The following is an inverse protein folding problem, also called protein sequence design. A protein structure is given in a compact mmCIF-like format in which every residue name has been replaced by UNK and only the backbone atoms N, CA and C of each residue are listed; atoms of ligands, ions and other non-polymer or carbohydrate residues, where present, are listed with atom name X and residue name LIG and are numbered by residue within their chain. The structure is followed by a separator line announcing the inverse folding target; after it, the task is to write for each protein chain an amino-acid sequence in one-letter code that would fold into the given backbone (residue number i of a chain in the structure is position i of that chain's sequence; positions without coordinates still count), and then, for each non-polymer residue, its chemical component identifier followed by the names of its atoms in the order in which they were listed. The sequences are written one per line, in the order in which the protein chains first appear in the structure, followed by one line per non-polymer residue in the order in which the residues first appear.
data_IF_967828920054
#
_entry.id   IF_967828920054
#
_cell.length_a   1.000
_cell.length_b   1.000
_cell.length_c   1.000
_cell.angle_alpha   90.00
_cell.angle_beta   90.00
_cell.angle_gamma   90.00
#
_symmetry.space_group_name_H-M   'P 1'
#
loop_
_entity.id
_entity.type
_entity.pdbx_description
1 polymer ?
#
# COMPACT_ATOMS: atom_id res chain seq x y z
N UNK A 1 -14.02 27.42 -6.83
CA UNK A 1 -14.60 26.08 -6.32
C UNK A 1 -14.03 24.76 -6.59
N UNK A 2 -14.11 23.85 -5.21
CA UNK A 2 -12.95 22.90 -5.59
C UNK A 2 -13.77 21.64 -5.28
N UNK A 3 -13.66 20.40 -6.56
CA UNK A 3 -14.58 19.09 -5.95
C UNK A 3 -13.35 18.24 -5.78
N UNK A 4 -13.40 16.97 -5.00
CA UNK A 4 -12.57 16.45 -4.51
C UNK A 4 -13.30 14.92 -4.84
N UNK A 5 -12.80 14.29 -6.52
CA UNK A 5 -13.02 12.76 -6.58
C UNK A 5 -11.58 12.00 -6.55
N UNK A 6 -11.90 10.97 -5.46
CA UNK A 6 -10.46 10.00 -5.16
C UNK A 6 -11.40 8.95 -5.00
N UNK A 7 -10.19 7.77 -4.96
CA UNK A 7 -10.17 6.30 -4.58
C UNK A 7 -10.13 5.20 -5.37
N UNK A 8 -10.09 3.64 -5.11
CA UNK A 8 -9.26 3.06 -5.91
C UNK A 8 -10.27 2.13 -6.81
N UNK A 9 -11.91 2.98 -6.91
CA UNK A 9 -12.27 2.14 -8.33
C UNK A 9 -12.66 3.50 -9.32
N UNK A 10 -11.62 3.19 -10.19
CA UNK A 10 -11.22 4.68 -10.94
C UNK A 10 -12.45 4.72 -12.56
N UNK A 11 -13.00 2.96 -12.41
CA UNK A 11 -14.32 3.00 -13.28
C UNK A 11 -15.47 3.85 -12.57
N UNK A 12 -15.53 3.81 -11.23
CA UNK A 12 -16.81 4.83 -10.82
C UNK A 12 -16.12 6.04 -10.40
N UNK A 13 -14.57 6.49 -10.21
CA UNK A 13 -14.58 7.77 -10.11
C UNK A 13 -14.54 8.60 -11.61
N UNK A 14 -13.88 7.48 -12.62
CA UNK A 14 -13.80 8.79 -14.07
C UNK A 14 -15.68 8.88 -14.13
N UNK A 15 -16.65 7.60 -14.17
CA UNK A 15 -18.22 7.98 -14.27
C UNK A 15 -18.47 9.08 -13.58
N UNK A 16 -18.16 9.32 -12.50
CA UNK A 16 -18.60 10.60 -11.62
C UNK A 16 -18.23 11.51 -11.85
N UNK A 17 -16.69 11.72 -12.27
CA UNK A 17 -15.79 12.74 -13.33
C UNK A 17 -16.59 13.39 -14.31
N UNK A 18 -17.20 12.39 -15.46
CA UNK A 18 -18.30 12.60 -16.50
C UNK A 18 -19.31 12.59 -15.89
N UNK A 19 -20.19 12.92 -15.09
CA UNK A 19 -21.43 13.15 -14.31
C UNK A 19 -21.44 14.51 -13.72
N UNK A 20 -19.99 14.89 -13.40
CA UNK A 20 -20.24 16.26 -12.79
C UNK A 20 -20.09 17.46 -14.28
N UNK A 21 -18.93 16.99 -14.95
CA UNK A 21 -18.68 17.37 -16.15
C UNK A 21 -19.62 18.05 -16.94
N UNK A 22 -20.59 17.17 -17.41
CA UNK A 22 -21.75 17.01 -17.59
C UNK A 22 -22.50 18.22 -17.12
N UNK A 23 -22.76 18.06 -15.55
CA UNK A 23 -23.41 18.70 -14.93
C UNK A 23 -23.20 20.50 -15.05
N UNK A 24 -22.05 20.27 -15.02
CA UNK A 24 -21.29 21.88 -14.77
C UNK A 24 -21.35 22.73 -16.37
N UNK A 25 -21.02 21.68 -17.32
CA UNK A 25 -21.09 21.97 -18.97
C UNK A 25 -22.80 22.48 -19.28
N UNK A 26 -23.85 21.76 -18.65
CA UNK A 26 -24.87 21.76 -18.83
C UNK A 26 -25.68 23.39 -17.84
N UNK A 27 -24.65 23.69 -16.81
CA UNK A 27 -25.62 24.66 -16.09
C UNK A 27 -24.16 26.26 -16.39
N UNK A 28 -23.50 25.66 -17.05
CA UNK A 28 -22.15 26.44 -18.03
C UNK A 28 -22.00 26.32 -19.50
N UNK A 29 -22.71 26.68 -20.02
CA UNK A 29 -22.23 26.17 -21.82
C UNK A 29 -20.76 26.67 -22.46
N UNK A 30 -20.89 28.12 -21.81
CA UNK A 30 -19.88 29.07 -22.27
C UNK A 30 -19.12 28.96 -21.46
N UNK A 31 -18.50 27.82 -20.90
CA UNK A 31 -17.46 27.30 -20.16
C UNK A 31 -16.20 26.73 -20.63
N UNK A 32 -14.98 27.15 -20.69
CA UNK A 32 -13.84 26.89 -21.34
C UNK A 32 -13.23 25.18 -20.49
N UNK A 33 -12.91 24.29 -21.21
CA UNK A 33 -12.74 23.15 -20.29
C UNK A 33 -11.06 22.79 -20.22
N UNK A 34 -10.77 22.82 -19.49
CA UNK A 34 -8.82 22.43 -19.12
C UNK A 34 -9.00 21.15 -18.82
N UNK A 35 -7.64 20.67 -19.15
CA UNK A 35 -7.49 18.97 -18.21
C UNK A 35 -5.98 19.30 -17.88
N UNK A 36 -5.09 19.26 -16.76
CA UNK A 36 -4.41 19.15 -16.39
C UNK A 36 -3.87 17.46 -16.14
N UNK A 37 -2.97 17.15 -16.50
CA UNK A 37 -2.40 15.51 -16.05
C UNK A 37 -0.78 15.46 -15.80
N UNK A 38 -0.35 14.44 -15.88
CA UNK A 38 1.30 14.20 -15.90
C UNK A 38 2.18 14.89 -17.38
N UNK A 39 1.29 14.61 -18.25
CA UNK A 39 2.21 15.23 -19.37
C UNK A 39 1.85 16.40 -19.71
N UNK A 40 1.18 17.15 -19.01
CA UNK A 40 1.32 18.93 -19.18
C UNK A 40 1.34 19.75 -18.03
N UNK A 41 1.61 18.67 -16.46
CA UNK A 41 1.65 19.57 -15.59
C UNK A 41 2.60 20.44 -15.80
N UNK A 42 2.34 22.17 -14.98
CA UNK A 42 3.22 23.24 -14.62
C UNK A 42 2.91 23.40 -13.60
N UNK A 43 3.34 24.30 -12.78
CA UNK A 43 2.43 24.73 -11.99
C UNK A 43 2.41 26.14 -12.06
N UNK A 44 3.23 26.92 -12.96
CA UNK A 44 2.82 28.06 -14.31
C UNK A 44 1.33 27.90 -14.67
N UNK A 45 1.08 26.77 -15.23
CA UNK A 45 -0.53 27.02 -15.72
C UNK A 45 -1.14 27.03 -14.83
N UNK A 46 -1.34 26.46 -13.92
CA UNK A 46 -2.16 25.73 -12.71
C UNK A 46 -1.93 27.44 -12.15
N UNK A 47 -0.71 28.49 -11.48
CA UNK A 47 -1.48 29.85 -11.86
C UNK A 47 -2.18 30.62 -12.46
N UNK A 48 -2.26 30.46 -13.99
CA UNK A 48 -2.99 30.91 -15.12
C UNK A 48 -4.08 30.57 -14.71
N UNK A 49 -4.29 29.26 -14.35
CA UNK A 49 -5.94 28.89 -14.38
C UNK A 49 -6.27 29.48 -13.01
N UNK A 50 -5.93 29.62 -12.26
CA UNK A 50 -6.00 30.21 -11.06
C UNK A 50 -6.75 31.60 -11.28
N UNK A 51 -6.13 32.67 -11.62
CA UNK A 51 -5.99 33.69 -11.71
C UNK A 51 -6.47 34.37 -13.07
N UNK A 52 -6.61 33.81 -14.11
CA UNK A 52 -7.33 33.97 -15.21
C UNK A 52 -8.68 33.49 -15.48
N UNK A 53 -9.54 34.17 -16.36
CA UNK A 53 -10.83 33.96 -16.46
C UNK A 53 -10.96 34.18 -18.07
N UNK A 54 -12.14 33.27 -18.83
CA UNK A 54 -12.16 33.68 -19.40
C UNK A 54 -12.71 35.14 -20.41
N UNK A 55 -12.09 35.81 -21.29
CA UNK A 55 -12.43 37.00 -22.13
C UNK A 55 -13.64 37.00 -22.15
N UNK A 56 -14.63 36.07 -22.80
CA UNK A 56 -15.76 36.32 -23.49
C UNK A 56 -16.93 35.14 -21.99
N UNK A 57 -16.23 34.48 -21.52
CA UNK A 57 -16.84 33.66 -20.79
C UNK A 57 -16.48 33.45 -19.44
N UNK A 58 -17.38 33.63 -18.28
CA UNK A 58 -17.48 33.96 -16.78
C UNK A 58 -16.42 32.76 -16.06
N UNK A 59 -15.86 32.10 -16.23
CA UNK A 59 -15.53 30.78 -15.54
C UNK A 59 -14.88 29.76 -16.38
N UNK A 60 -13.93 28.92 -15.85
CA UNK A 60 -13.01 27.92 -16.55
C UNK A 60 -13.63 26.55 -15.68
N UNK A 61 -13.77 25.36 -16.25
CA UNK A 61 -13.64 23.97 -15.88
C UNK A 61 -12.06 23.51 -15.57
N UNK A 62 -11.74 23.38 -15.16
CA UNK A 62 -9.92 22.87 -14.48
C UNK A 62 -10.03 21.91 -13.78
N UNK A 63 -9.98 20.07 -15.04
CA UNK A 63 -9.57 18.98 -14.14
C UNK A 63 -8.38 18.63 -14.27
N UNK A 64 -7.86 18.15 -12.74
CA UNK A 64 -6.86 18.56 -12.22
C UNK A 64 -6.63 16.45 -11.83
N UNK A 65 -5.68 16.02 -12.65
CA UNK A 65 -6.05 14.40 -13.31
C UNK A 65 -4.53 13.38 -12.62
N UNK A 66 -4.79 12.77 -11.59
CA UNK A 66 -3.53 12.07 -10.96
C UNK A 66 -2.53 12.70 -10.50
N UNK A 67 -2.54 14.31 -10.01
CA UNK A 67 -1.63 15.24 -9.47
C UNK A 67 -1.47 15.48 -8.10
N UNK A 68 -2.66 15.03 -7.12
CA UNK A 68 -2.52 14.76 -5.98
C UNK A 68 -1.87 13.71 -5.15
N UNK A 69 -1.46 12.20 -6.09
CA UNK A 69 -1.01 11.29 -5.78
C UNK A 69 0.41 11.42 -5.92
N UNK A 70 0.69 12.17 -7.00
CA UNK A 70 2.47 12.57 -7.15
C UNK A 70 2.78 13.38 -6.30
N UNK A 71 3.71 13.15 -5.17
CA UNK A 71 4.66 14.09 -4.07
C UNK A 71 4.56 15.16 -4.77
N UNK A 72 5.29 15.50 -5.90
CA UNK A 72 6.13 16.91 -5.95
C UNK A 72 4.85 18.02 -6.28
N UNK A 73 3.97 17.13 -7.23
CA UNK A 73 2.47 17.95 -7.66
C UNK A 73 2.26 18.15 -6.65
N UNK A 74 1.58 17.43 -5.22
CA UNK A 74 1.12 17.87 -4.15
C UNK A 74 1.47 18.48 -3.34
N UNK A 75 2.51 18.55 -3.21
CA UNK A 75 3.47 20.20 -2.00
C UNK A 75 3.06 21.38 -2.95
N UNK A 76 3.41 21.23 -4.12
CA UNK A 76 2.98 22.66 -5.06
C UNK A 76 1.55 22.94 -4.63
N UNK A 77 0.37 22.03 -5.49
CA UNK A 77 -1.11 22.09 -4.85
C UNK A 77 -1.17 22.40 -3.55
N UNK A 78 -0.42 21.89 -2.65
CA UNK A 78 -0.89 22.31 -1.28
C UNK A 78 -0.67 23.73 -0.83
N UNK A 79 0.10 24.39 -1.22
CA UNK A 79 0.64 25.52 -1.17
C UNK A 79 -0.81 26.62 -1.32
N UNK A 80 -1.13 26.07 -2.57
CA UNK A 80 -2.31 26.70 -3.34
C UNK A 80 -3.60 26.45 -3.58
N UNK A 81 -4.52 25.91 -2.27
CA UNK A 81 -5.23 25.48 -2.37
C UNK A 81 -6.15 26.24 -1.74
N UNK A 82 -6.15 27.76 -1.09
CA UNK A 82 -6.21 28.37 -0.59
C UNK A 82 -7.25 29.21 -1.63
N UNK A 83 -6.09 29.83 -2.54
CA UNK A 83 -5.71 30.53 -3.73
C UNK A 83 -6.78 30.23 -4.22
N UNK A 84 -6.72 28.58 -4.74
CA UNK A 84 -7.89 27.59 -5.71
C UNK A 84 -9.31 27.87 -5.40
N UNK A 85 -9.61 28.09 -3.85
CA UNK A 85 -11.01 27.97 -3.09
C UNK A 85 -11.08 29.21 -3.56
N UNK A 86 -10.46 30.36 -3.42
CA UNK A 86 -10.96 31.74 -3.67
C UNK A 86 -11.18 32.17 -5.28
N UNK A 87 -10.44 31.21 -5.97
CA UNK A 87 -10.78 31.46 -7.05
C UNK A 87 -11.97 31.71 -8.04
N UNK A 88 -12.61 31.95 -8.83
CA UNK A 88 -13.94 32.10 -9.29
C UNK A 88 -14.19 31.02 -10.42
N UNK A 89 -12.99 29.90 -10.52
CA UNK A 89 -12.92 29.10 -11.28
C UNK A 89 -13.55 27.52 -10.43
N UNK A 90 -14.04 26.82 -11.45
CA UNK A 90 -14.39 25.18 -10.75
C UNK A 90 -13.05 24.31 -10.84
N UNK A 91 -12.15 23.59 -10.23
CA UNK A 91 -11.23 23.05 -10.41
C UNK A 91 -11.98 21.70 -9.28
N UNK A 92 -11.58 20.42 -10.32
CA UNK A 92 -11.76 19.18 -10.72
C UNK A 92 -10.70 18.41 -10.13
N UNK A 93 -10.27 18.32 -8.59
CA UNK A 93 -9.25 17.08 -8.32
C UNK A 93 -9.66 15.60 -8.52
N UNK A 94 -9.43 14.94 -9.46
CA UNK A 94 -9.50 13.19 -9.72
C UNK A 94 -8.82 12.76 -9.72
N UNK A 95 -8.89 12.09 -8.47
CA UNK A 95 -6.99 10.86 -8.31
C UNK A 95 -7.14 9.41 -7.69
N UNK A 96 -6.60 8.80 -7.71
CA UNK A 96 -6.54 7.29 -7.09
C UNK A 96 -6.95 7.13 -5.71
N UNK A 97 -6.39 6.08 -4.88
CA UNK A 97 -6.12 6.38 -3.09
C UNK A 97 -5.38 7.52 -2.98
N UNK A 98 -5.58 8.13 -1.87
CA UNK A 98 -4.73 9.24 -1.15
C UNK A 98 -4.66 8.95 0.10
N UNK A 99 -3.76 9.76 0.71
CA UNK A 99 -3.81 9.67 2.63
C UNK A 99 -4.79 10.28 3.14
N UNK A 100 -5.07 9.81 4.32
CA UNK A 100 -5.80 10.31 5.02
C UNK A 100 -5.81 12.01 5.73
N UNK A 101 -4.09 12.02 5.21
CA UNK A 101 -3.53 13.42 5.73
C UNK A 101 -3.62 14.44 4.50
N UNK A 102 -3.50 13.86 3.29
CA UNK A 102 -3.45 14.49 1.97
C UNK A 102 -5.49 15.41 1.75
N UNK A 103 -6.30 14.02 2.25
CA UNK A 103 -7.66 14.03 1.91
C UNK A 103 -7.98 15.17 2.97
N UNK A 104 -7.46 15.48 4.42
CA UNK A 104 -8.10 16.02 5.15
C UNK A 104 -7.59 17.40 5.27
N UNK A 105 -5.89 17.97 4.35
CA UNK A 105 -5.77 19.04 3.71
C UNK A 105 -6.54 20.06 2.32
N UNK A 106 -7.06 18.86 1.49
CA UNK A 106 -7.59 19.03 0.28
C UNK A 106 -9.05 19.30 0.93
N UNK A 107 -9.86 18.55 1.71
CA UNK A 107 -11.15 18.48 2.46
C UNK A 107 -11.25 20.13 2.89
N UNK A 108 -10.21 20.95 3.59
CA UNK A 108 -10.80 22.06 4.32
C UNK A 108 -11.25 23.31 3.28
N UNK A 109 -10.46 23.15 2.05
CA UNK A 109 -10.80 23.86 1.08
C UNK A 109 -11.79 23.49 -0.36
N UNK A 110 -12.08 22.41 -0.09
CA UNK A 110 -13.08 21.30 -1.17
C UNK A 110 -14.74 21.61 -0.64
N UNK A 111 -15.45 22.12 -1.35
CA UNK A 111 -17.03 22.10 -1.30
C UNK A 111 -17.48 20.79 -1.66
N UNK A 112 -17.15 19.73 -2.04
CA UNK A 112 -17.49 18.05 -2.27
C UNK A 112 -16.86 17.45 -2.29
N UNK A 113 -16.76 15.99 -1.66
CA UNK A 113 -15.56 15.19 -1.77
C UNK A 113 -16.70 13.97 -1.66
N UNK A 114 -16.09 12.98 -2.68
CA UNK A 114 -16.45 11.85 -2.88
C UNK A 114 -15.63 10.68 -3.26
N UNK A 115 -15.75 9.84 -2.16
CA UNK A 115 -14.51 8.84 -2.00
C UNK A 115 -15.39 7.56 -2.78
N UNK A 116 -14.64 7.40 -3.96
CA UNK A 116 -14.94 5.84 -5.11
C UNK A 116 -14.23 4.83 -4.49
N UNK A 117 -14.13 4.03 -3.38
CA UNK A 117 -13.42 2.98 -2.77
C UNK A 117 -13.91 2.33 -3.40
N UNK A 118 -14.17 0.90 -3.70
CA UNK A 118 -14.67 0.07 -4.05
C UNK A 118 -14.19 -1.01 -2.51
N UNK A 119 -14.91 -1.55 -1.33
CA UNK A 119 -14.19 -2.71 -0.82
C UNK A 119 -13.40 -3.80 -1.40
N UNK A 120 -12.07 -3.55 -1.68
CA UNK A 120 -11.25 -4.91 -2.24
C UNK A 120 -11.49 -6.11 -1.50
N UNK A 121 -12.15 -6.71 -1.72
CA UNK A 121 -12.11 -8.39 -1.25
C UNK A 121 -11.33 -8.77 -2.26
N UNK A 122 -10.12 -8.82 -2.33
CA UNK A 122 -8.90 -8.75 -3.31
C UNK A 122 -7.97 -8.29 -2.72
N UNK A 123 -6.71 -8.73 -2.95
CA UNK A 123 -5.58 -8.83 -2.12
C UNK A 123 -4.84 -7.43 -1.28
N UNK A 124 -5.27 -7.39 0.44
CA UNK A 124 -4.03 -7.11 1.35
C UNK A 124 -3.02 -6.61 0.62
N UNK A 125 -2.91 -4.84 0.98
CA UNK A 125 -1.87 -4.09 0.66
C UNK A 125 -0.45 -4.82 1.10
N UNK A 126 0.65 -4.73 0.67
CA UNK A 126 2.33 -5.68 1.17
C UNK A 126 2.27 -4.92 2.97
N UNK A 127 1.44 -4.07 3.20
CA UNK A 127 1.56 -3.73 4.72
C UNK A 127 0.45 -4.11 5.28
N UNK A 128 -0.28 -4.69 5.02
CA UNK A 128 -1.18 -5.83 6.18
C UNK A 128 -0.93 -7.28 5.93
N UNK A 129 -0.10 -7.94 5.11
CA UNK A 129 0.00 -9.00 5.14
C UNK A 129 0.87 -9.21 6.84
N UNK A 130 0.08 -9.23 7.90
CA UNK A 130 0.61 -9.68 9.26
C UNK A 130 1.56 -11.04 9.21
N UNK A 131 3.01 -10.44 8.93
CA UNK A 131 3.84 -11.22 8.45
C UNK A 131 4.07 -12.38 9.57
N UNK A 132 3.61 -11.69 11.05
CA UNK A 132 3.39 -13.10 11.95
C UNK A 132 2.45 -14.14 12.05
N UNK A 133 1.28 -14.10 10.89
CA UNK A 133 0.38 -14.95 10.30
C UNK A 133 1.10 -16.22 9.86
N UNK A 134 2.31 -15.93 8.65
CA UNK A 134 3.05 -16.41 8.07
C UNK A 134 3.76 -17.59 8.96
N UNK A 135 4.17 -16.78 10.23
CA UNK A 135 5.81 -17.48 11.17
C UNK A 135 4.69 -18.73 12.17
N UNK A 136 3.27 -17.97 12.65
CA UNK A 136 2.55 -18.53 13.53
C UNK A 136 2.44 -20.04 12.66
N UNK A 137 1.75 -19.97 11.80
CA UNK A 137 1.11 -20.78 10.66
C UNK A 137 2.78 -21.67 10.52
N UNK A 138 3.81 -21.82 10.42
CA UNK A 138 5.22 -22.20 10.65
C UNK A 138 5.29 -23.14 12.33
N UNK A 139 5.32 -22.13 13.39
CA UNK A 139 4.98 -22.66 14.54
C UNK A 139 4.03 -23.87 14.90
N UNK A 140 3.16 -23.40 14.41
CA UNK A 140 1.69 -23.89 14.65
C UNK A 140 1.92 -25.76 13.88
N UNK A 141 2.88 -25.39 12.70
CA UNK A 141 2.56 -27.11 11.85
C UNK A 141 1.57 -27.39 11.03
N UNK A 142 0.66 -25.82 10.74
CA UNK A 142 -0.16 -25.81 10.07
C UNK A 142 0.41 -25.48 8.11
N UNK A 143 0.19 -27.01 7.25
CA UNK A 143 1.40 -26.76 6.17
C UNK A 143 0.20 -26.22 5.53
N UNK A 144 -0.73 -26.49 5.19
CA UNK A 144 -1.63 -25.69 4.44
C UNK A 144 -1.90 -24.47 4.59
N UNK A 145 -2.21 -23.63 5.74
CA UNK A 145 -2.07 -22.18 5.94
C UNK A 145 -0.73 -21.70 5.93
N UNK A 146 0.60 -22.33 5.86
CA UNK A 146 1.67 -21.56 5.47
C UNK A 146 1.63 -21.27 4.44
N UNK A 147 1.85 -22.99 3.12
CA UNK A 147 1.69 -22.23 2.00
C UNK A 147 0.97 -21.38 1.79
N UNK A 148 -0.42 -21.26 1.99
CA UNK A 148 -1.17 -20.36 1.41
C UNK A 148 -0.62 -18.93 2.06
N UNK A 149 -0.23 -18.62 2.90
CA UNK A 149 0.50 -17.78 3.60
C UNK A 149 1.49 -17.20 2.85
N UNK A 150 2.64 -18.25 2.28
CA UNK A 150 3.73 -17.72 1.57
C UNK A 150 3.48 -17.61 -0.06
N UNK A 151 2.15 -17.81 -0.79
CA UNK A 151 1.71 -17.84 -1.34
C UNK A 151 1.56 -16.23 -1.95
N UNK A 152 0.83 -15.67 -0.87
CA UNK A 152 -0.03 -14.76 -0.73
C UNK A 152 1.33 -13.63 -0.62
N UNK A 153 1.88 -13.91 -0.04
CA UNK A 153 3.23 -13.20 0.35
C UNK A 153 4.05 -12.87 -1.17
N UNK A 154 4.44 -14.01 -2.02
CA UNK A 154 4.83 -14.00 -3.32
C UNK A 154 3.61 -13.17 -4.05
N UNK A 155 2.31 -13.26 -3.93
CA UNK A 155 1.53 -12.70 -5.08
C UNK A 155 1.48 -11.13 -4.66
N UNK A 156 2.03 -10.65 -3.45
CA UNK A 156 2.19 -9.04 -3.06
C UNK A 156 3.25 -8.69 -3.53
N UNK A 157 4.27 -9.19 -3.96
CA UNK A 157 5.86 -9.13 -4.31
C UNK A 157 6.51 -8.86 -2.96
N UNK A 158 5.89 -9.36 -2.04
CA UNK A 158 7.44 -9.90 -0.97
C UNK A 158 8.48 -10.35 -1.43
N UNK A 159 9.42 -10.17 -1.09
CA UNK A 159 10.80 -10.59 -1.64
C UNK A 159 11.24 -11.83 -0.92
N UNK A 160 11.48 -13.27 -1.61
CA UNK A 160 12.30 -14.70 -1.24
C UNK A 160 12.49 -14.52 0.44
N UNK A 161 13.60 -13.78 -0.18
CA UNK A 161 14.74 -13.21 1.34
C UNK A 161 14.14 -12.85 2.55
N UNK A 162 13.12 -11.79 2.32
CA UNK A 162 12.29 -11.53 3.61
C UNK A 162 11.57 -12.60 3.93
N UNK A 163 11.10 -13.25 3.55
CA UNK A 163 9.97 -14.22 3.67
C UNK A 163 11.26 -15.30 4.28
N UNK A 164 12.47 -15.69 4.32
CA UNK A 164 13.82 -16.44 4.70
C UNK A 164 13.85 -16.11 5.89
N UNK A 165 14.02 -14.49 6.58
CA UNK A 165 14.59 -14.20 7.25
C UNK A 165 13.40 -14.20 8.77
N UNK A 166 12.10 -13.93 7.93
CA UNK A 166 11.02 -14.31 9.07
C UNK A 166 10.90 -15.73 9.36
N UNK A 167 11.15 -16.50 8.58
CA UNK A 167 11.15 -18.04 9.00
C UNK A 167 12.53 -18.82 10.02
N UNK A 168 13.45 -18.12 9.54
CA UNK A 168 14.76 -18.51 10.40
C UNK A 168 14.52 -17.44 11.82
N UNK A 169 13.72 -16.58 11.84
CA UNK A 169 13.66 -15.52 13.33
C UNK A 169 12.84 -16.69 13.93
N UNK A 170 11.52 -17.33 13.53
CA UNK A 170 10.70 -17.71 14.17
C UNK A 170 11.34 -19.00 14.74
N UNK A 171 11.87 -20.14 13.86
CA UNK A 171 13.15 -21.26 14.19
C UNK A 171 13.86 -20.89 15.14
N UNK A 172 14.62 -19.60 14.96
CA UNK A 172 15.78 -19.49 15.99
C UNK A 172 14.93 -18.89 17.24
N UNK A 173 13.87 -18.25 17.25
CA UNK A 173 13.30 -17.93 18.82
C UNK A 173 12.44 -19.26 19.15
N UNK A 174 12.28 -20.24 18.71
CA UNK A 174 11.52 -21.47 19.28
C UNK A 174 12.61 -22.23 19.45
N UNK A 175 13.55 -22.23 19.19
CA UNK A 175 15.27 -22.98 19.27
C UNK A 175 15.51 -22.33 20.85
N UNK A 176 15.79 -20.84 20.90
CA UNK A 176 16.47 -19.88 22.22
C UNK A 176 15.49 -20.21 23.11
N UNK A 177 14.15 -20.68 22.78
CA UNK A 177 13.08 -20.43 24.07
C UNK A 177 13.07 -21.87 24.45
N UNK A 178 13.40 -22.65 24.53
CA UNK A 178 13.56 -23.85 24.78
C UNK A 178 14.82 -24.22 25.15
N UNK A 179 16.34 -23.14 25.11
CA UNK A 179 17.46 -23.53 25.86
C UNK A 179 17.02 -22.81 26.75
N UNK A 180 16.45 -21.53 27.14
CA UNK A 180 16.63 -20.65 27.65
C UNK A 180 15.48 -20.71 29.02
N UNK A 181 15.89 -20.23 30.36
CA UNK A 181 14.81 -19.58 31.57
C UNK A 181 13.86 -19.03 31.68
N UNK A 182 14.20 -18.17 30.90
CA UNK A 182 13.33 -16.50 30.85
C UNK A 182 13.76 -15.91 29.51
N UNK A 183 12.62 -15.11 29.03
CA UNK A 183 12.61 -14.51 28.11
C UNK A 183 13.32 -13.43 27.91
N UNK A 184 14.26 -12.93 29.31
CA UNK A 184 15.60 -12.25 29.43
C UNK A 184 16.31 -12.63 29.15
N UNK A 185 16.64 -14.24 29.23
CA UNK A 185 18.09 -14.92 29.01
C UNK A 185 17.52 -15.16 27.25
N UNK A 186 16.46 -15.03 26.76
CA UNK A 186 16.75 -16.06 25.44
C UNK A 186 16.80 -14.27 24.61
N UNK A 187 16.77 -12.93 25.24
CA UNK A 187 16.95 -11.76 24.61
C UNK A 187 15.72 -11.54 23.63
N UNK A 188 14.45 -12.20 23.75
CA UNK A 188 13.43 -11.96 23.30
C UNK A 188 12.21 -11.06 24.10
N UNK A 189 11.68 -10.58 23.19
CA UNK A 189 10.21 -9.86 24.09
C UNK A 189 9.48 -11.16 24.57
N UNK A 190 8.70 -11.00 26.39
CA UNK A 190 7.87 -12.26 27.46
C UNK A 190 6.63 -12.55 25.75
N UNK A 191 6.04 -11.67 25.48
CA UNK A 191 5.08 -12.30 24.30
C UNK A 191 5.88 -13.28 23.51
N UNK A 192 6.82 -12.94 22.53
CA UNK A 192 7.26 -13.54 21.52
C UNK A 192 7.82 -14.37 22.09
N UNK A 193 8.40 -14.70 23.66
CA UNK A 193 8.74 -16.02 24.15
C UNK A 193 8.14 -16.69 24.16
N UNK A 194 6.75 -16.53 25.16
CA UNK A 194 5.92 -17.42 25.39
C UNK A 194 5.38 -18.14 24.55
N UNK A 195 4.94 -17.63 22.98
CA UNK A 195 4.57 -17.90 21.84
C UNK A 195 5.10 -18.85 21.02
N UNK A 196 6.87 -18.43 21.25
CA UNK A 196 7.47 -19.18 20.49
C UNK A 196 7.80 -20.61 21.42
N UNK A 197 7.89 -20.56 22.87
CA UNK A 197 7.74 -21.64 23.69
C UNK A 197 7.09 -22.87 23.23
N UNK A 198 5.78 -21.98 23.00
CA UNK A 198 4.53 -22.78 22.99
C UNK A 198 4.68 -23.99 22.04
N UNK A 199 4.89 -23.12 20.58
CA UNK A 199 4.85 -23.55 18.94
C UNK A 199 6.25 -24.21 19.30
N UNK A 200 6.95 -24.19 19.60
CA UNK A 200 8.12 -25.32 20.09
C UNK A 200 7.77 -26.76 20.14
N UNK A 201 6.95 -27.02 21.06
CA UNK A 201 6.18 -28.24 21.62
C UNK A 201 5.64 -28.88 20.17
N UNK A 202 5.43 -28.51 19.44
CA UNK A 202 5.25 -29.09 18.47
C UNK A 202 6.04 -29.56 17.25
N UNK A 203 7.31 -29.60 17.84
CA UNK A 203 8.56 -29.87 17.35
C UNK A 203 9.55 -30.52 17.93
N UNK A 204 10.24 -31.58 17.73
CA UNK A 204 11.07 -32.34 18.16
C UNK A 204 12.66 -31.16 18.08
N UNK A 205 13.43 -31.25 19.48
CA UNK A 205 14.54 -30.14 19.51
C UNK A 205 15.66 -30.75 18.20
N UNK A 206 15.96 -31.73 17.55
CA UNK A 206 16.58 -32.35 16.44
C UNK A 206 15.69 -32.07 15.18
N UNK A 207 14.52 -31.72 15.24
CA UNK A 207 14.32 -31.23 13.94
C UNK A 207 13.87 -30.07 13.79
N UNK A 208 14.02 -29.32 14.54
CA UNK A 208 14.17 -27.58 14.84
C UNK A 208 15.78 -27.31 14.48
N UNK A 209 16.24 -28.00 14.91
CA UNK A 209 18.01 -27.83 14.18
C UNK A 209 18.30 -27.85 13.04
N UNK A 210 17.27 -28.94 12.64
CA UNK A 210 17.80 -29.85 11.22
C UNK A 210 16.70 -28.84 10.03
N UNK A 211 15.94 -27.46 10.61
CA UNK A 211 15.01 -26.84 10.00
C UNK A 211 15.71 -25.56 9.79
N UNK A 212 16.61 -25.46 10.56
CA UNK A 212 17.25 -24.20 11.21
C UNK A 212 18.41 -24.42 9.87
N UNK A 213 19.44 -25.57 10.34
CA UNK A 213 20.47 -25.95 9.26
C UNK A 213 20.21 -25.72 7.90
N UNK A 214 18.89 -26.30 7.60
CA UNK A 214 18.39 -26.26 5.80
C UNK A 214 17.98 -24.70 5.59
N UNK A 215 17.18 -24.19 6.38
CA UNK A 215 17.65 -22.58 6.03
C UNK A 215 18.76 -22.08 5.13
N UNK A 216 19.55 -22.75 6.26
CA UNK A 216 20.65 -21.34 6.11
C UNK A 216 21.92 -22.01 5.09
N UNK A 217 21.24 -23.66 4.87
CA UNK A 217 22.02 -24.00 3.31
C UNK A 217 21.51 -23.91 2.57
N UNK A 218 20.07 -23.26 2.38
CA UNK A 218 19.24 -23.05 1.25
C UNK A 218 20.15 -21.45 1.08
N UNK A 219 20.43 -20.51 2.03
CA UNK A 219 20.36 -19.27 1.69
C UNK A 219 21.90 -19.17 1.02
N UNK A 220 22.93 -19.91 1.31
CA UNK A 220 24.24 -19.98 0.73
C UNK A 220 24.31 -20.64 -0.39
N UNK A 221 23.70 -21.77 -0.69
CA UNK A 221 23.55 -22.94 -2.19
C UNK A 221 22.69 -21.65 -3.13
N UNK A 222 21.81 -21.00 -2.79
CA UNK A 222 21.34 -19.68 -3.59
C UNK A 222 21.96 -19.31 -4.42
N UNK A 223 22.92 -18.25 -2.77
CA UNK A 223 23.78 -17.10 -3.15
C UNK A 223 24.80 -17.75 -4.20
N UNK A 224 25.27 -18.90 -4.24
CA UNK A 224 25.88 -20.12 -5.27
C UNK A 224 25.84 -20.11 -6.63
N UNK A 225 24.85 -19.87 -6.47
CA UNK A 225 23.88 -19.88 -7.96
C UNK A 225 23.56 -21.75 -8.10
N UNK A 226 23.48 -22.52 -7.17
CA UNK A 226 23.20 -24.09 -6.82
C UNK A 226 22.08 -23.99 -7.45
N UNK A 227 20.95 -23.51 -6.72
CA UNK A 227 19.38 -23.56 -6.45
C UNK A 227 18.73 -22.09 -6.63
N UNK A 228 17.34 -22.30 -7.42
CA UNK A 228 16.55 -21.12 -7.24
C UNK A 228 16.41 -20.98 -5.88
N UNK A 229 16.19 -19.78 -5.56
CA UNK A 229 15.73 -19.83 -3.91
C UNK A 229 14.41 -19.46 -3.68
N UNK A 230 13.49 -18.90 -4.58
CA UNK A 230 12.08 -18.91 -4.66
C UNK A 230 11.65 -20.48 -4.30
N UNK A 231 12.23 -21.49 -5.51
CA UNK A 231 11.45 -22.62 -5.35
C UNK A 231 12.42 -23.30 -3.97
N UNK A 232 13.07 -23.37 -3.94
CA UNK A 232 13.77 -23.68 -2.35
C UNK A 232 13.04 -23.68 -1.35
N UNK A 233 12.63 -22.44 -1.21
CA UNK A 233 12.17 -21.51 0.02
C UNK A 233 10.34 -22.02 0.12
N UNK A 234 10.01 -22.60 -1.13
CA UNK A 234 8.55 -23.06 -1.29
C UNK A 234 8.76 -24.46 -0.86
N UNK A 235 10.00 -25.32 -1.55
CA UNK A 235 10.24 -26.69 -1.06
C UNK A 235 10.00 -26.86 0.08
N UNK A 236 10.90 -25.91 0.88
CA UNK A 236 10.63 -26.19 2.88
C UNK A 236 9.38 -26.09 3.07
N UNK A 237 8.66 -24.75 3.01
CA UNK A 237 7.15 -24.42 3.44
C UNK A 237 5.84 -26.00 3.15
N UNK A 238 6.74 -26.90 1.99
CA UNK A 238 5.77 -27.96 1.95
C UNK A 238 6.81 -29.20 2.54
N UNK A 239 7.94 -28.97 3.33
CA UNK A 239 8.43 -29.92 4.25
C UNK A 239 8.00 -29.86 5.53
N UNK A 240 7.55 -28.46 6.00
CA UNK A 240 6.78 -28.75 7.43
C UNK A 240 5.80 -30.04 7.66
#
# INVERSE_FOLDING_TARGET
MIYLIYGNNFSKTRSKLQEILSLQIKKKPDASYFKLNSENWDTRILDEFISSQGLFESKYIVVVDSMLSNKDSYEEIKTKLKEISASPNIFIFIDGSLTKEMVNKVSKYSEKIQEFSDKKEGPTKIGEINVFTMTDALGARDKKRLWIMYQKAIFVGMEPEEIFRLFFWQIKSMLISQMSKSAKDAGLNPFVYKKSLGFAKNFKKDELNKLSSNLIRIYHDARRGILDFNIALERFVLEI
#
